data_IF_886997605556
#
_entry.id   IF_886997605556
#
_cell.length_a   1.000
_cell.length_b   1.000
_cell.length_c   1.000
_cell.angle_alpha   90.00
_cell.angle_beta   90.00
_cell.angle_gamma   90.00
#
_symmetry.space_group_name_H-M   'P 1'
#
loop_
_entity.id
_entity.type
_entity.pdbx_description
1 polymer ?
#
# COMPACT_ATOMS: atom_id res chain seq x y z
N UNK A 1 17.91 -6.40 -14.77
CA UNK A 1 16.67 -6.37 -15.32
C UNK A 1 15.74 -6.90 -13.77
N UNK A 2 15.00 -5.73 -13.10
CA UNK A 2 14.21 -6.41 -12.16
C UNK A 2 13.30 -5.03 -11.50
N UNK A 3 13.20 -3.83 -12.50
CA UNK A 3 13.24 -2.88 -12.42
C UNK A 3 11.17 -2.55 -11.93
N UNK A 4 10.62 -3.76 -13.37
CA UNK A 4 9.42 -2.88 -13.81
C UNK A 4 7.74 -3.19 -12.90
N UNK A 5 8.39 -4.28 -11.48
CA UNK A 5 6.63 -3.99 -10.44
C UNK A 5 7.19 -3.32 -9.85
N UNK A 6 8.05 -2.21 -9.42
CA UNK A 6 8.13 -1.40 -8.40
C UNK A 6 7.60 0.04 -7.99
N UNK A 7 6.93 0.10 -9.07
CA UNK A 7 6.93 1.78 -9.57
C UNK A 7 5.41 2.41 -8.51
N UNK A 8 4.48 1.22 -8.65
CA UNK A 8 3.41 1.24 -7.94
C UNK A 8 3.79 1.22 -6.50
N UNK A 9 4.26 0.22 -6.05
CA UNK A 9 4.08 0.13 -4.46
C UNK A 9 4.98 0.72 -3.56
N UNK A 10 5.93 1.25 -4.42
CA UNK A 10 6.92 2.39 -4.27
C UNK A 10 6.68 3.67 -3.86
N UNK A 11 5.45 4.04 -4.85
CA UNK A 11 4.90 5.27 -4.44
C UNK A 11 3.84 5.24 -2.86
N UNK A 12 3.29 4.02 -2.61
CA UNK A 12 2.75 4.31 -1.42
C UNK A 12 3.71 4.27 -0.33
N UNK A 13 4.77 3.26 -0.14
CA UNK A 13 6.09 3.83 0.49
C UNK A 13 6.50 5.01 1.04
N UNK A 14 6.82 5.74 -0.38
CA UNK A 14 6.85 7.07 -0.25
C UNK A 14 6.13 8.03 0.36
N UNK A 15 5.04 8.03 0.18
CA UNK A 15 3.20 8.75 0.43
C UNK A 15 3.08 8.57 2.18
N UNK A 16 3.64 6.95 2.60
CA UNK A 16 3.55 6.70 4.32
C UNK A 16 4.72 7.49 4.60
N UNK A 17 5.59 7.91 4.65
CA UNK A 17 7.14 7.64 4.78
C UNK A 17 8.01 6.42 5.59
N UNK A 18 7.97 5.50 4.20
CA UNK A 18 8.41 4.32 4.60
C UNK A 18 9.84 3.60 3.83
N UNK A 19 10.72 3.78 5.04
CA UNK A 19 11.53 3.40 4.53
C UNK A 19 12.31 2.06 3.71
N UNK A 20 12.21 1.64 2.37
CA UNK A 20 12.38 0.46 1.83
C UNK A 20 13.58 -0.41 2.24
N UNK A 21 13.36 -1.41 3.10
CA UNK A 21 14.32 -2.35 3.25
C UNK A 21 14.28 -3.50 1.95
N UNK A 22 14.00 -3.93 1.52
CA UNK A 22 14.06 -5.52 0.86
C UNK A 22 12.18 -5.77 0.15
N UNK A 23 12.71 -7.22 -0.45
CA UNK A 23 10.87 -7.86 -0.27
C UNK A 23 11.16 -8.78 0.41
N UNK A 24 9.83 -9.28 0.69
CA UNK A 24 9.54 -10.60 1.62
C UNK A 24 9.28 -11.85 0.56
N UNK A 25 8.28 -11.39 -0.76
CA UNK A 25 7.72 -11.80 -1.81
C UNK A 25 8.01 -10.99 -2.75
N UNK A 26 7.98 -11.38 -4.46
CA UNK A 26 8.53 -10.34 -5.42
C UNK A 26 7.43 -9.30 -5.88
N UNK A 27 6.35 -9.31 -4.88
CA UNK A 27 5.19 -8.14 -4.66
C UNK A 27 4.97 -7.54 -3.47
N UNK A 28 5.49 -7.97 -2.49
CA UNK A 28 5.80 -7.56 -0.73
C UNK A 28 6.46 -7.34 -0.54
N UNK A 29 7.19 -5.87 -0.39
CA UNK A 29 8.15 -4.90 -0.49
C UNK A 29 8.08 -4.99 1.00
N UNK A 30 8.60 -4.75 1.76
CA UNK A 30 9.01 -4.29 3.30
C UNK A 30 10.05 -3.11 3.71
N UNK A 31 10.10 -2.33 5.02
CA UNK A 31 10.47 -1.42 4.92
C UNK A 31 9.90 -0.87 6.87
N UNK A 32 10.87 -0.09 7.34
CA UNK A 32 10.71 0.42 8.33
C UNK A 32 10.41 1.92 8.47
N UNK A 33 9.38 2.35 9.51
CA UNK A 33 9.52 3.48 10.00
C UNK A 33 10.69 4.40 10.66
N UNK A 34 11.05 5.12 10.44
CA UNK A 34 11.90 5.73 11.75
C UNK A 34 11.76 5.81 12.86
N UNK A 35 10.65 6.52 12.66
CA UNK A 35 10.17 6.54 14.61
C UNK A 35 8.86 5.49 14.45
N UNK A 36 8.29 4.38 15.73
CA UNK A 36 7.67 3.79 15.36
C UNK A 36 6.07 4.55 15.68
N UNK A 37 5.47 4.00 15.15
CA UNK A 37 3.69 4.84 15.27
C UNK A 37 2.62 4.02 15.75
N UNK A 38 1.76 3.81 16.46
CA UNK A 38 0.61 3.48 16.59
C UNK A 38 0.15 2.93 15.74
N UNK A 39 -1.10 2.00 15.80
CA UNK A 39 -1.76 2.25 14.96
C UNK A 39 -3.08 2.85 14.47
N UNK A 40 -3.25 3.44 15.69
CA UNK A 40 -4.32 5.09 14.85
C UNK A 40 -3.48 5.59 14.27
N UNK A 41 -2.32 6.45 14.77
CA UNK A 41 -1.48 7.22 13.94
C UNK A 41 -0.92 6.78 12.91
N UNK A 42 -0.76 4.95 12.40
CA UNK A 42 -0.87 4.75 10.76
C UNK A 42 -2.04 4.69 10.32
N UNK A 43 -3.03 4.51 11.12
CA UNK A 43 -4.65 4.71 10.17
C UNK A 43 -4.88 5.55 9.57
N UNK A 44 -4.71 6.79 10.25
CA UNK A 44 -4.86 8.44 10.39
C UNK A 44 -4.01 8.72 9.15
N UNK A 45 -2.41 8.42 9.52
CA UNK A 45 -1.83 9.04 7.88
C UNK A 45 -2.61 8.38 6.64
N UNK A 46 -2.84 6.37 6.51
CA UNK A 46 -3.14 6.54 5.77
C UNK A 46 -4.37 6.95 4.90
N UNK A 47 -5.37 7.17 5.75
CA UNK A 47 -6.52 7.98 5.31
C UNK A 47 -6.80 9.27 4.72
N UNK A 48 -5.26 9.87 5.80
CA UNK A 48 -5.29 11.19 5.09
C UNK A 48 -4.43 11.17 3.50
N UNK A 49 -3.12 10.63 3.59
CA UNK A 49 -2.58 10.34 1.89
C UNK A 49 -3.40 9.68 1.21
N UNK A 50 -4.50 8.74 1.45
CA UNK A 50 -5.29 8.38 0.19
C UNK A 50 -6.72 8.82 -0.31
N UNK A 51 -7.35 9.37 0.90
CA UNK A 51 -8.23 10.33 1.23
C UNK A 51 -9.69 9.74 1.47
N UNK A 52 -9.50 8.54 1.91
CA UNK A 52 -10.73 7.75 2.60
C UNK A 52 -10.39 6.74 3.70
N UNK A 53 -11.23 5.92 4.33
CA UNK A 53 -11.91 5.94 5.19
C UNK A 53 -10.90 4.23 5.12
N UNK A 54 -9.88 4.06 6.20
CA UNK A 54 -9.17 2.85 5.62
C UNK A 54 -9.62 1.64 7.27
N UNK A 55 -10.25 0.17 6.42
CA UNK A 55 -10.42 -0.93 8.11
C UNK A 55 -8.93 -1.16 8.90
N UNK A 56 -9.27 -1.54 9.84
CA UNK A 56 -8.18 -1.79 9.99
C UNK A 56 -8.00 -2.73 11.57
N UNK A 57 -7.71 -3.62 11.56
CA UNK A 57 -7.95 -4.95 12.80
C UNK A 57 -6.09 -5.32 12.98
N UNK A 58 -6.64 -5.47 14.41
CA UNK A 58 -4.82 -5.69 15.06
C UNK A 58 -4.88 -6.30 16.85
N UNK A 59 -6.17 -6.96 17.09
CA UNK A 59 -6.39 -6.75 18.47
C UNK A 59 -5.60 -7.62 19.42
N UNK A 60 -4.59 -8.18 18.83
CA UNK A 60 -3.40 -9.02 19.11
C UNK A 60 -2.08 -8.55 19.13
N UNK A 61 -2.01 -7.39 17.91
CA UNK A 61 -0.92 -7.14 17.55
C UNK A 61 0.21 -5.62 18.56
N UNK A 62 1.41 -5.66 18.22
CA UNK A 62 1.96 -4.89 18.88
C UNK A 62 1.51 -3.69 18.96
N UNK A 63 1.78 -2.93 20.41
CA UNK A 63 1.93 -1.08 20.70
C UNK A 63 2.36 -0.60 19.65
N UNK A 64 3.31 -0.56 19.23
CA UNK A 64 4.24 -0.22 18.22
C UNK A 64 4.53 -0.96 16.67
N UNK A 65 4.31 0.13 15.66
CA UNK A 65 4.43 -0.43 14.54
C UNK A 65 5.86 0.49 14.36
N UNK A 66 6.80 -0.82 13.94
CA UNK A 66 7.86 -0.06 13.04
C UNK A 66 8.78 -0.77 11.58
N UNK A 67 7.97 -1.93 11.59
CA UNK A 67 8.25 -2.67 10.39
C UNK A 67 6.98 -3.22 10.11
N UNK A 68 6.80 -3.06 8.68
CA UNK A 68 5.59 -3.31 7.43
C UNK A 68 6.06 -3.72 6.78
N UNK A 69 5.08 -4.28 6.07
CA UNK A 69 4.80 -4.44 4.34
C UNK A 69 3.54 -4.41 3.97
N UNK A 70 3.33 -4.26 2.33
CA UNK A 70 2.39 -3.99 1.73
C UNK A 70 2.54 -4.69 0.69
N UNK A 71 1.26 -4.39 -0.09
CA UNK A 71 0.84 -5.05 -1.20
C UNK A 71 -0.11 -4.43 -1.57
N UNK A 72 -0.25 -3.35 -2.66
CA UNK A 72 -1.25 -2.57 -3.53
C UNK A 72 -2.22 -3.61 -3.98
N UNK A 73 -3.69 -3.03 -4.47
CA UNK A 73 -4.53 -4.06 -4.92
C UNK A 73 -5.11 -5.26 -3.94
N UNK A 74 -5.61 -6.06 -4.82
CA UNK A 74 -6.08 -7.50 -4.07
C UNK A 74 -5.07 -8.39 -3.68
N UNK A 75 -3.89 -7.68 -2.63
CA UNK A 75 -2.72 -8.25 -1.82
C UNK A 75 -3.31 -9.09 -0.44
N UNK A 76 -4.31 -9.28 -0.26
CA UNK A 76 -4.83 -10.01 1.46
C UNK A 76 -3.94 -10.81 1.23
N UNK A 77 -4.12 -11.83 0.18
CA UNK A 77 -3.61 -12.80 0.17
C UNK A 77 -2.17 -13.38 1.23
N UNK A 78 -1.20 -12.41 1.05
CA UNK A 78 0.36 -11.72 1.38
C UNK A 78 0.29 -12.05 2.88
N UNK A 79 -0.71 -11.91 3.73
CA UNK A 79 -0.98 -11.69 4.80
C UNK A 79 0.06 -12.53 5.70
N UNK A 80 -0.35 -13.59 5.41
CA UNK A 80 0.63 -15.20 6.31
C UNK A 80 2.15 -14.82 5.84
N UNK A 81 2.41 -14.65 4.64
CA UNK A 81 3.82 -14.48 4.22
C UNK A 81 4.26 -13.48 4.64
N UNK A 82 3.74 -12.07 5.05
CA UNK A 82 4.30 -11.12 6.00
C UNK A 82 4.23 -11.43 7.27
N UNK A 83 3.41 -12.27 7.77
CA UNK A 83 2.98 -12.52 9.22
C UNK A 83 4.12 -12.88 9.59
N UNK A 84 4.64 -14.70 9.29
CA UNK A 84 5.65 -15.21 9.36
C UNK A 84 6.83 -14.56 8.99
N UNK A 85 6.93 -13.76 8.08
CA UNK A 85 8.16 -13.05 7.96
C UNK A 85 8.32 -12.01 9.53
N UNK A 86 7.85 -11.79 10.36
CA UNK A 86 7.97 -11.46 11.75
C UNK A 86 7.30 -9.51 11.12
N UNK A 87 6.85 -9.15 10.56
CA UNK A 87 6.00 -7.62 10.34
C UNK A 87 5.28 -7.13 11.56
N UNK A 88 5.35 -5.94 12.16
CA UNK A 88 4.12 -5.48 13.17
C UNK A 88 2.47 -5.00 12.64
N UNK A 89 3.53 -4.75 11.38
CA UNK A 89 1.72 -4.27 10.59
C UNK A 89 1.71 -4.67 8.52
N UNK A 90 0.82 -5.32 8.12
CA UNK A 90 0.62 -5.54 7.06
C UNK A 90 -0.53 -4.89 6.22
N UNK A 91 -0.36 -3.71 4.77
CA UNK A 91 -1.07 -3.23 4.24
C UNK A 91 -1.47 -3.71 3.16
N UNK A 92 -2.68 -3.97 2.56
CA UNK A 92 -3.19 -4.49 1.43
C UNK A 92 -4.86 -3.55 0.85
N UNK A 93 -4.67 -3.41 -0.04
CA UNK A 93 -5.82 -2.43 -0.47
C UNK A 93 -7.18 -3.24 -0.57
N UNK A 94 -7.43 -4.63 -0.97
CA UNK A 94 -8.74 -5.35 -0.45
C UNK A 94 -8.54 -5.80 1.39
N UNK A 95 -9.83 -7.08 1.37
CA UNK A 95 -9.63 -7.58 2.42
C UNK A 95 -10.61 -8.66 2.48
N UNK A 96 -10.05 -10.01 3.34
CA UNK A 96 -11.25 -11.07 3.21
C UNK A 96 -11.20 -11.67 4.73
N UNK A 97 -12.08 -12.45 5.31
CA UNK A 97 -12.64 -12.91 6.11
C UNK A 97 -11.37 -13.49 6.69
N UNK A 98 -10.51 -14.14 6.30
CA UNK A 98 -9.40 -15.14 6.19
C UNK A 98 -8.54 -14.52 7.06
N UNK A 99 -8.25 -12.80 6.61
CA UNK A 99 -7.02 -11.91 6.51
C UNK A 99 -7.54 -11.47 8.15
N UNK A 100 -8.60 -11.07 8.25
CA UNK A 100 -9.05 -10.52 9.64
C UNK A 100 -8.81 -12.09 10.77
N UNK A 101 -9.11 -13.31 10.28
CA UNK A 101 -7.82 -14.28 11.00
C UNK A 101 -6.86 -14.39 11.16
N UNK A 102 -5.78 -14.17 10.58
CA UNK A 102 -4.60 -14.11 10.00
C UNK A 102 -3.92 -12.97 10.93
N UNK A 103 -4.52 -11.68 10.69
CA UNK A 103 -4.47 -10.62 11.56
C UNK A 103 -3.95 -10.75 13.25
N UNK A 104 -5.52 -11.60 13.77
CA UNK A 104 -5.51 -11.97 15.47
C UNK A 104 -4.51 -12.71 15.82
N UNK A 105 -5.02 -13.87 14.83
CA UNK A 105 -4.18 -15.49 15.30
C UNK A 105 -2.67 -14.89 15.66
N UNK A 106 -1.75 -14.36 13.90
CA UNK A 106 -0.25 -14.24 13.99
C UNK A 106 -0.01 -12.47 14.88
N UNK A 107 -0.81 -11.82 15.46
CA UNK A 107 -0.73 -10.62 16.13
C UNK A 107 0.19 -9.71 15.22
N UNK A 108 -0.40 -9.63 14.26
CA UNK A 108 0.37 -8.76 13.12
C UNK A 108 -1.00 -7.58 12.78
N UNK A 109 -1.08 -6.07 12.81
CA UNK A 109 -1.88 -5.22 12.52
C UNK A 109 -1.94 -5.45 11.00
N UNK A 110 -3.26 -5.30 10.53
CA UNK A 110 -3.78 -5.40 8.77
C UNK A 110 -4.92 -3.75 8.68
N UNK A 111 -4.08 -3.77 7.72
CA UNK A 111 -4.70 -2.59 6.95
C UNK A 111 -5.57 -2.43 5.63
N UNK A 112 -6.77 -2.51 5.24
CA UNK A 112 -7.23 -2.40 4.32
C UNK A 112 -7.85 -1.03 3.62
N UNK A 113 -6.98 -0.64 2.73
CA UNK A 113 -6.86 1.11 2.28
C UNK A 113 -7.65 1.36 0.97
N UNK A 114 -8.27 -0.16 0.39
CA UNK A 114 -9.04 0.27 -0.57
C UNK A 114 -8.33 -0.23 -1.93
N UNK A 115 -8.51 -1.26 -2.68
CA UNK A 115 -7.91 -1.61 -3.99
C UNK A 115 -7.53 -0.08 -4.66
N UNK A 116 -8.66 0.63 -5.61
CA UNK A 116 -7.95 1.64 -6.47
C UNK A 116 -7.44 2.68 -5.93
N UNK A 117 -7.64 2.97 -4.76
CA UNK A 117 -6.86 4.20 -3.84
C UNK A 117 -5.43 3.85 -4.08
N UNK A 118 -5.09 2.41 -3.50
CA UNK A 118 -3.53 1.84 -3.20
C UNK A 118 -2.71 2.16 -4.70
N UNK A 119 -3.74 1.88 -5.80
CA UNK A 119 -3.06 1.81 -7.11
C UNK A 119 -3.40 3.12 -7.72
N UNK A 120 -3.59 4.15 -7.49
CA UNK A 120 -3.79 5.39 -8.41
C UNK A 120 -2.36 6.55 -7.58
N UNK A 121 -1.36 6.18 -6.90
CA UNK A 121 -0.04 6.55 -6.90
C UNK A 121 0.58 6.17 -8.07
N UNK A 122 0.67 4.67 -8.31
CA UNK A 122 1.68 4.23 -9.86
C UNK A 122 0.86 4.77 -10.96
N UNK A 123 -0.03 4.80 -11.52
CA UNK A 123 -0.86 5.14 -12.59
C UNK A 123 -0.18 6.94 -12.80
N UNK A 124 -0.41 7.69 -11.62
CA UNK A 124 0.34 8.75 -11.82
C UNK A 124 1.83 9.24 -12.21
N UNK A 125 2.10 8.82 -11.31
CA UNK A 125 3.86 8.45 -11.52
C UNK A 125 4.35 8.50 -13.09
N UNK A 126 3.33 7.63 -13.51
CA UNK A 126 3.93 6.94 -14.48
C UNK A 126 3.58 8.13 -15.87
N UNK A 127 1.99 8.44 -16.08
CA UNK A 127 1.52 9.56 -16.57
C UNK A 127 2.34 10.65 -16.56
N UNK A 128 2.92 11.52 -14.91
CA UNK A 128 4.14 12.33 -15.38
C UNK A 128 5.42 12.02 -15.72
N UNK A 129 5.75 10.83 -15.79
CA UNK A 129 7.26 10.45 -16.51
C UNK A 129 6.86 10.45 -18.14
N UNK A 130 5.93 9.82 -18.61
CA UNK A 130 5.47 9.96 -19.89
C UNK A 130 5.62 11.40 -20.33
N UNK A 131 4.94 12.16 -19.91
CA UNK A 131 4.77 13.46 -20.36
C UNK A 131 6.23 14.14 -20.29
N UNK A 132 6.56 13.86 -19.11
CA UNK A 132 8.32 14.47 -19.18
C UNK A 132 9.24 14.22 -20.29
N UNK A 133 9.14 12.75 -20.71
CA UNK A 133 10.26 12.18 -21.43
C UNK A 133 9.66 11.97 -23.00
N UNK A 134 8.23 12.22 -23.44
CA UNK A 134 7.85 11.46 -24.75
C UNK A 134 6.63 12.74 -25.19
N UNK A 135 6.79 13.81 -24.49
CA UNK A 135 5.85 14.68 -25.41
C UNK A 135 4.69 14.92 -25.05
N UNK A 136 4.17 13.37 -24.33
CA UNK A 136 2.62 13.26 -24.36
C UNK A 136 1.84 14.28 -23.55
N UNK A 137 0.70 14.58 -23.67
CA UNK A 137 -0.36 15.65 -23.06
C UNK A 137 -0.59 14.73 -21.81
N UNK A 138 -0.80 15.81 -20.68
CA UNK A 138 -1.28 15.30 -19.23
C UNK A 138 -2.86 15.84 -19.43
N UNK A 139 -3.58 14.37 -20.26
CA UNK A 139 -4.93 14.44 -20.26
C UNK A 139 -5.51 13.13 -19.16
N UNK A 140 -5.08 13.47 -17.69
CA UNK A 140 -6.19 12.84 -16.85
C UNK A 140 -7.75 12.75 -16.86
N UNK A 141 -7.92 11.80 -17.08
CA UNK A 141 -9.57 11.19 -16.99
C UNK A 141 -9.96 10.66 -15.97
N UNK A 142 -10.81 11.56 -15.27
CA UNK A 142 -12.26 10.69 -14.14
C UNK A 142 -13.26 10.81 -13.84
N UNK A 143 -12.99 8.93 -13.97
CA UNK A 143 -14.34 8.62 -14.03
C UNK A 143 -15.21 9.01 -13.01
N UNK A 144 -16.29 9.84 -13.07
CA UNK A 144 -17.42 10.32 -11.92
C UNK A 144 -17.92 9.09 -11.07
N UNK A 145 -18.09 7.73 -11.70
CA UNK A 145 -18.70 6.64 -11.27
C UNK A 145 -17.79 5.75 -10.38
N UNK A 146 -16.51 5.54 -10.93
CA UNK A 146 -15.28 4.56 -10.64
C UNK A 146 -14.16 5.28 -9.48
N UNK A 147 -13.88 6.63 -10.00
CA UNK A 147 -12.53 6.99 -9.53
C UNK A 147 -11.42 6.42 -10.29
N UNK A 148 -11.56 6.03 -11.50
CA UNK A 148 -10.52 5.57 -11.86
C UNK A 148 -10.15 6.36 -12.80
N UNK A 149 -8.50 6.72 -12.97
CA UNK A 149 -7.54 7.53 -13.47
C UNK A 149 -7.20 6.66 -14.61
N UNK A 150 -7.62 6.87 -16.30
CA UNK A 150 -7.07 6.02 -16.77
C UNK A 150 -5.81 7.25 -18.02
N UNK A 151 -4.74 6.94 -18.26
CA UNK A 151 -3.78 7.17 -19.25
C UNK A 151 -3.88 7.48 -20.44
N UNK A 152 -4.81 8.37 -21.11
CA UNK A 152 -4.88 8.45 -22.61
C UNK A 152 -3.31 8.93 -23.01
N UNK A 153 -2.81 8.35 -23.89
CA UNK A 153 -1.41 8.69 -24.69
C UNK A 153 -1.96 8.95 -26.05
N UNK A 154 -1.66 10.21 -26.33
CA UNK A 154 -1.77 10.89 -27.77
C UNK A 154 -0.61 10.77 -28.70
#
# INVERSE_FOLDING_TARGET
MHTRNWVITRQLAKALGIRVIGEIEPLVPHGEFEQPLSAGELQQRIESRLGRAVLHCGDNAPQAIRRVAWCTGGGQGFIDSAARFGVDAFISGEVSEQTIHTAREMGVHFFAAGHHATERGGIKALGEWLAQHHGFGRHLYRYPQSGLICLWVR
#
